data_IF_378165457908
#
_entry.id   IF_378165457908
#
_cell.length_a   1.000
_cell.length_b   1.000
_cell.length_c   1.000
_cell.angle_alpha   90.00
_cell.angle_beta   90.00
_cell.angle_gamma   90.00
#
_symmetry.space_group_name_H-M   'P 1'
#
loop_
_entity.id
_entity.type
_entity.pdbx_description
1 polymer ?
#
# COMPACT_ATOMS: atom_id res chain seq x y z
N UNK A 1 -18.13 13.03 -21.17
CA UNK A 1 -18.69 12.52 -19.16
C UNK A 1 -17.54 11.45 -18.90
N UNK A 2 -16.95 12.14 -17.67
CA UNK A 2 -15.84 11.12 -17.00
C UNK A 2 -16.39 9.96 -15.80
N UNK A 3 -15.66 8.86 -16.06
CA UNK A 3 -15.86 8.32 -14.93
C UNK A 3 -15.24 8.24 -13.87
N UNK A 4 -15.53 8.47 -12.55
CA UNK A 4 -14.45 9.01 -11.69
C UNK A 4 -14.14 7.81 -11.17
N UNK A 5 -12.43 7.86 -11.18
CA UNK A 5 -11.57 6.84 -10.96
C UNK A 5 -10.54 7.25 -10.14
N UNK A 6 -10.19 6.36 -9.20
CA UNK A 6 -10.55 4.59 -9.28
C UNK A 6 -12.12 4.69 -8.47
N UNK A 7 -12.62 3.62 -8.27
CA UNK A 7 -13.72 3.08 -8.26
C UNK A 7 -13.98 2.44 -6.64
N UNK A 8 -12.55 1.84 -6.42
CA UNK A 8 -12.18 1.13 -5.30
C UNK A 8 -11.08 1.86 -4.42
N UNK A 9 -11.07 2.43 -3.35
CA UNK A 9 -9.72 2.36 -2.92
C UNK A 9 -9.09 1.25 -1.45
N UNK A 10 -8.01 0.62 -1.67
CA UNK A 10 -7.69 -0.42 -0.90
C UNK A 10 -6.59 0.11 -0.38
N UNK A 11 -6.95 0.45 1.68
CA UNK A 11 -5.63 0.97 2.24
C UNK A 11 -5.22 -0.27 3.13
N UNK A 12 -4.15 -0.56 2.97
CA UNK A 12 -3.22 -0.98 4.00
C UNK A 12 -2.93 -0.43 5.38
N UNK A 13 -2.93 -0.31 6.66
CA UNK A 13 -2.15 0.50 7.42
C UNK A 13 -1.22 -0.73 8.05
N UNK A 14 0.30 -0.21 8.53
CA UNK A 14 0.94 -1.07 9.18
C UNK A 14 2.39 -0.25 9.57
N UNK A 15 2.50 -1.20 10.94
CA UNK A 15 3.40 -0.69 11.71
C UNK A 15 4.62 -1.96 12.22
N UNK A 16 5.78 -1.53 11.70
CA UNK A 16 6.66 -3.07 12.39
C UNK A 16 6.53 -4.46 11.44
N UNK A 17 5.74 -4.25 10.41
CA UNK A 17 5.37 -5.20 9.45
C UNK A 17 6.48 -6.19 8.01
N UNK A 18 7.51 -5.34 8.74
CA UNK A 18 8.58 -5.96 7.93
C UNK A 18 8.86 -7.71 7.32
N UNK A 19 7.90 -8.22 8.30
CA UNK A 19 8.11 -9.89 7.92
C UNK A 19 7.07 -10.25 7.30
N UNK A 20 5.24 -9.37 7.15
CA UNK A 20 4.45 -9.57 5.95
C UNK A 20 4.31 -8.77 5.48
N UNK A 21 4.92 -7.19 4.90
CA UNK A 21 3.89 -6.71 4.35
C UNK A 21 4.32 -6.69 3.09
N UNK A 22 5.31 -7.42 2.83
CA UNK A 22 5.77 -8.16 1.17
C UNK A 22 4.10 -8.45 0.81
N UNK A 23 4.30 -9.20 1.49
CA UNK A 23 3.09 -10.63 1.15
C UNK A 23 1.98 -9.92 1.20
N UNK A 24 1.23 -9.08 1.83
CA UNK A 24 0.38 -8.56 1.91
C UNK A 24 0.48 -7.51 0.89
N UNK A 25 1.35 -6.61 0.22
CA UNK A 25 1.48 -6.04 -0.68
C UNK A 25 0.95 -6.92 -1.86
N UNK A 26 1.73 -8.13 -1.93
CA UNK A 26 1.92 -8.43 -3.54
C UNK A 26 0.22 -9.26 -3.14
N UNK A 27 -0.40 -9.56 -2.23
CA UNK A 27 -1.90 -10.40 -2.44
C UNK A 27 -3.01 -8.72 -3.39
N UNK A 28 -2.55 -7.61 -2.79
CA UNK A 28 -3.29 -6.84 -3.60
C UNK A 28 -2.96 -6.43 -4.70
N UNK A 29 -1.62 -6.32 -5.09
CA UNK A 29 -1.41 -6.51 -6.24
C UNK A 29 -1.58 -6.96 -7.40
N UNK A 30 -1.54 -8.23 -6.93
CA UNK A 30 -1.71 -9.45 -7.86
C UNK A 30 -3.37 -9.83 -7.79
N UNK A 31 -4.14 -9.04 -7.49
CA UNK A 31 -5.48 -9.49 -7.24
C UNK A 31 -5.72 -8.49 -9.17
N UNK A 32 -7.39 -9.23 -9.13
CA UNK A 32 -7.64 -8.84 -10.52
C UNK A 32 -8.42 -7.55 -10.53
N UNK A 33 -8.16 -6.47 -9.96
CA UNK A 33 -8.83 -5.38 -9.67
C UNK A 33 -8.72 -4.62 -11.03
N UNK A 34 -9.98 -4.29 -11.32
CA UNK A 34 -10.26 -3.08 -12.32
C UNK A 34 -9.92 -1.87 -12.22
N UNK A 35 -10.41 -1.50 -11.62
CA UNK A 35 -10.17 0.30 -10.99
C UNK A 35 -10.11 0.07 -9.60
N UNK A 36 -8.69 0.54 -9.15
CA UNK A 36 -8.55 0.29 -7.60
C UNK A 36 -7.22 1.20 -7.75
N UNK A 37 -7.16 1.72 -5.94
CA UNK A 37 -6.11 2.10 -5.82
C UNK A 37 -5.62 1.96 -4.51
N UNK A 38 -4.52 2.10 -4.34
CA UNK A 38 -3.76 1.51 -3.61
C UNK A 38 -2.95 2.11 -2.51
N UNK A 39 -3.39 2.00 -0.95
CA UNK A 39 -2.92 3.55 -0.29
C UNK A 39 -2.59 2.53 1.11
N UNK A 40 -1.37 3.22 1.38
CA UNK A 40 -0.40 1.99 2.69
C UNK A 40 -0.22 3.39 3.34
N UNK A 41 -0.64 3.52 4.71
CA UNK A 41 -0.36 3.98 5.47
C UNK A 41 0.77 3.40 6.79
N UNK A 42 1.84 4.28 7.10
CA UNK A 42 2.68 3.78 7.72
C UNK A 42 2.40 4.13 9.05
N UNK A 43 2.82 3.40 10.17
CA UNK A 43 3.08 4.31 11.84
C UNK A 43 4.59 4.71 12.13
N UNK A 44 5.23 4.87 11.30
CA UNK A 44 6.58 5.20 11.48
C UNK A 44 7.69 4.21 11.93
N UNK A 45 7.43 2.93 10.71
CA UNK A 45 8.09 2.03 11.40
C UNK A 45 10.17 2.04 11.27
N UNK A 46 10.07 0.96 12.02
CA UNK A 46 11.29 1.20 11.76
C UNK A 46 12.38 -0.15 11.62
N UNK A 47 12.14 -1.11 11.15
CA UNK A 47 11.97 -2.65 10.98
C UNK A 47 12.96 -2.95 9.82
N UNK A 48 12.46 -1.83 8.41
CA UNK A 48 12.76 -2.45 7.29
C UNK A 48 11.45 -2.43 6.25
N UNK A 49 10.31 -2.36 7.28
CA UNK A 49 8.65 -1.91 6.95
C UNK A 49 8.84 -0.90 5.38
N UNK A 50 9.53 0.43 5.60
CA UNK A 50 9.41 1.60 4.53
C UNK A 50 10.31 0.96 3.45
N UNK A 51 11.46 -0.08 3.81
CA UNK A 51 11.89 -0.36 2.33
C UNK A 51 11.52 -1.29 1.41
N UNK A 52 10.36 -2.14 1.83
CA UNK A 52 9.26 -3.00 1.33
C UNK A 52 8.55 -1.88 0.33
N UNK A 53 8.21 -0.90 1.17
CA UNK A 53 6.62 -0.18 0.93
C UNK A 53 7.68 0.54 -0.71
N UNK A 54 8.86 0.96 -0.55
CA UNK A 54 9.09 1.77 -1.81
C UNK A 54 9.50 0.73 -2.76
N UNK A 55 10.18 -0.62 -2.37
CA UNK A 55 10.23 -1.55 -3.49
C UNK A 55 9.03 -1.50 -4.25
N UNK A 56 7.70 -1.69 -3.88
CA UNK A 56 6.50 -1.68 -4.78
C UNK A 56 5.94 -0.29 -4.76
N UNK A 57 6.29 0.79 -4.75
CA UNK A 57 5.79 2.08 -4.92
C UNK A 57 4.81 2.71 -6.07
N UNK A 58 5.46 2.14 -6.81
CA UNK A 58 5.34 2.22 -8.86
C UNK A 58 3.81 1.74 -8.76
N UNK A 59 3.78 0.54 -7.57
CA UNK A 59 2.31 -0.07 -7.72
C UNK A 59 1.40 0.82 -7.03
N UNK A 60 1.77 1.33 -5.99
CA UNK A 60 0.85 2.18 -4.91
C UNK A 60 0.21 3.70 -5.73
N UNK A 61 -0.43 3.91 -5.47
CA UNK A 61 -0.85 5.23 -5.51
C UNK A 61 -0.52 5.99 -4.63
N UNK A 62 -0.31 6.02 -3.46
CA UNK A 62 0.10 7.13 -2.22
C UNK A 62 0.25 6.16 -0.97
N UNK A 63 1.59 6.60 -0.39
CA UNK A 63 1.86 6.08 0.92
C UNK A 63 2.44 7.02 1.76
N UNK A 64 1.98 6.89 3.08
CA UNK A 64 2.58 8.00 3.95
C UNK A 64 3.20 6.89 5.11
N UNK A 65 4.26 7.81 5.71
CA UNK A 65 4.66 7.10 7.47
C UNK A 65 4.52 8.13 8.09
N UNK A 66 4.08 7.87 8.91
CA UNK A 66 3.84 8.81 10.51
C UNK A 66 3.67 8.42 11.64
N UNK A 67 4.41 8.95 12.54
CA UNK A 67 3.92 8.37 14.05
C UNK A 67 2.53 8.39 14.50
N UNK A 68 2.11 7.60 14.79
CA UNK A 68 0.54 7.27 15.45
C UNK A 68 0.03 8.20 16.22
#
# INVERSE_FOLDING_TARGET
MGIIKPLISIITVSYNAAATIEQTILSVINEDFVDYEYIIVDGDSTDGTLDIIKKYQDKIAFWVSEPD
#
